data_IF_493222995836
#
_entry.id   IF_493222995836
#
_cell.length_a   1.000
_cell.length_b   1.000
_cell.length_c   1.000
_cell.angle_alpha   90.00
_cell.angle_beta   90.00
_cell.angle_gamma   90.00
#
_symmetry.space_group_name_H-M   'P 1'
#
loop_
_entity.id
_entity.type
_entity.pdbx_description
1 polymer ?
#
# COMPACT_ATOMS: atom_id res chain seq x y z
N UNK A 1 -3.27 2.83 0.06
CA UNK A 1 -2.86 3.72 -0.47
C UNK A 1 -2.06 3.00 -1.42
N UNK A 2 -1.35 1.75 -1.88
CA UNK A 2 -0.94 0.48 -3.06
C UNK A 2 -2.31 0.63 -3.43
N UNK A 3 -3.41 0.48 -3.12
CA UNK A 3 -4.55 -0.21 -3.58
C UNK A 3 -5.14 1.29 -4.91
N UNK A 4 -5.33 2.24 -4.18
CA UNK A 4 -5.59 3.24 -4.91
C UNK A 4 -4.41 3.80 -6.25
N UNK A 5 -2.97 4.03 -5.74
CA UNK A 5 -1.41 4.33 -6.73
C UNK A 5 -1.34 3.45 -8.04
N UNK A 6 -1.14 1.58 -7.39
CA UNK A 6 -0.86 0.56 -8.44
C UNK A 6 -2.06 1.06 -9.67
N UNK A 7 -3.60 1.12 -9.75
CA UNK A 7 -4.29 1.18 -10.73
C UNK A 7 -4.39 2.59 -11.38
N UNK A 8 -3.70 3.50 -10.74
CA UNK A 8 -3.73 4.72 -11.20
C UNK A 8 -2.23 5.09 -12.18
N UNK A 9 -1.33 3.96 -11.68
CA UNK A 9 0.13 3.95 -11.97
C UNK A 9 -0.03 3.37 -13.75
N UNK A 10 -1.07 2.14 -13.19
CA UNK A 10 -1.42 1.25 -14.59
C UNK A 10 -2.03 2.20 -15.77
N UNK A 11 -3.15 3.10 -15.33
CA UNK A 11 -3.76 3.83 -16.37
C UNK A 11 -3.34 4.59 -17.02
N UNK A 12 -2.03 5.51 -16.27
CA UNK A 12 -1.48 6.02 -16.45
C UNK A 12 -0.04 5.78 -17.80
N UNK A 13 0.29 4.39 -17.31
CA UNK A 13 1.59 3.89 -18.02
C UNK A 13 0.73 3.85 -19.80
N UNK A 14 -0.50 3.14 -19.21
CA UNK A 14 -0.86 2.54 -20.98
C UNK A 14 -2.05 3.88 -21.60
N UNK A 15 -2.23 5.23 -21.26
CA UNK A 15 -2.14 6.60 -21.68
C UNK A 15 -0.94 6.78 -22.52
N UNK A 16 0.03 6.58 -21.93
CA UNK A 16 1.20 7.36 -22.56
C UNK A 16 1.95 6.23 -23.64
N UNK A 17 1.77 4.27 -23.08
CA UNK A 17 2.54 3.95 -23.98
C UNK A 17 1.48 2.46 -24.03
N UNK A 18 0.61 2.82 -24.92
CA UNK A 18 -0.60 1.51 -25.35
C UNK A 18 -0.13 0.08 -25.60
N UNK A 19 0.74 -0.10 -25.99
CA UNK A 19 1.37 -1.30 -25.88
C UNK A 19 2.29 -2.06 -24.72
N UNK A 20 2.47 -1.44 -23.90
CA UNK A 20 3.24 -1.26 -23.05
C UNK A 20 2.34 -2.90 -22.64
N UNK A 21 2.35 -4.08 -22.14
CA UNK A 21 1.52 -5.00 -21.23
C UNK A 21 1.71 -5.20 -20.05
N UNK A 22 0.68 -4.90 -19.14
CA UNK A 22 1.17 -4.94 -17.70
C UNK A 22 0.64 -5.91 -17.02
N UNK A 23 1.16 -6.74 -16.26
CA UNK A 23 0.26 -7.78 -15.51
C UNK A 23 0.73 -7.37 -13.85
N UNK A 24 -0.34 -7.78 -13.04
CA UNK A 24 -0.31 -7.47 -11.81
C UNK A 24 -0.40 -8.91 -11.08
N UNK A 25 0.31 -9.04 -9.94
CA UNK A 25 0.81 -10.16 -9.51
C UNK A 25 0.32 -10.44 -8.08
N UNK A 26 -0.58 -10.54 -7.34
CA UNK A 26 -0.78 -10.56 -5.84
C UNK A 26 -0.44 -11.64 -5.23
N UNK A 27 -0.03 -11.53 -4.14
CA UNK A 27 0.57 -12.30 -2.73
C UNK A 27 0.89 -11.94 -1.42
N UNK A 28 1.12 -12.21 -0.55
CA UNK A 28 2.06 -11.92 0.85
C UNK A 28 3.12 -11.25 0.25
N UNK A 29 4.17 -10.27 1.27
CA UNK A 29 5.43 -9.77 1.03
C UNK A 29 6.55 -10.98 0.76
N UNK A 30 6.34 -11.35 1.48
CA UNK A 30 7.31 -12.73 1.67
C UNK A 30 7.60 -13.34 0.17
N UNK A 31 6.09 -13.95 -0.43
CA UNK A 31 6.10 -15.03 -1.73
C UNK A 31 6.40 -13.39 -2.90
N UNK A 32 6.07 -12.09 -2.71
CA UNK A 32 6.57 -11.36 -3.76
C UNK A 32 7.94 -11.08 -3.63
N UNK A 33 8.68 -10.68 -2.19
CA UNK A 33 9.82 -10.78 -2.86
C UNK A 33 10.78 -12.08 -2.78
N UNK A 34 10.73 -13.28 -2.87
CA UNK A 34 11.27 -14.30 -3.69
C UNK A 34 11.03 -14.17 -5.20
N UNK A 35 10.09 -13.87 -5.49
CA UNK A 35 9.42 -13.65 -7.12
C UNK A 35 10.19 -12.44 -7.63
N UNK A 36 10.09 -11.52 -7.11
CA UNK A 36 11.43 -10.41 -7.38
C UNK A 36 12.67 -11.02 -7.30
N UNK A 37 13.22 -11.60 -6.67
CA UNK A 37 14.55 -12.03 -6.46
C UNK A 37 15.13 -13.08 -7.65
N UNK A 38 13.82 -13.98 -8.07
CA UNK A 38 14.02 -14.90 -9.21
C UNK A 38 13.56 -14.22 -10.48
N UNK A 39 13.33 -12.83 -10.43
CA UNK A 39 13.04 -11.89 -11.65
C UNK A 39 11.70 -12.30 -12.38
N UNK A 40 10.92 -13.12 -11.62
CA UNK A 40 9.74 -13.64 -11.90
C UNK A 40 8.48 -12.37 -12.23
N UNK A 41 8.73 -11.04 -11.36
CA UNK A 41 8.00 -9.89 -11.14
C UNK A 41 9.51 -8.72 -11.36
N UNK A 42 9.09 -7.49 -11.98
CA UNK A 42 10.19 -6.76 -12.35
C UNK A 42 10.23 -5.70 -10.67
N UNK A 43 9.23 -5.36 -9.86
CA UNK A 43 8.81 -4.42 -9.23
C UNK A 43 7.92 -4.78 -7.91
N UNK A 44 7.92 -4.74 -6.58
CA UNK A 44 7.26 -4.96 -5.41
C UNK A 44 6.70 -3.15 -5.28
N UNK A 45 5.63 -3.41 -5.25
CA UNK A 45 4.38 -2.70 -4.54
C UNK A 45 3.70 -2.40 -3.32
N UNK A 46 4.64 -2.29 -1.96
CA UNK A 46 4.41 -3.10 -0.81
C UNK A 46 4.61 -1.89 0.51
N UNK A 47 4.56 -2.14 1.60
CA UNK A 47 4.91 -1.71 2.98
C UNK A 47 6.11 -1.97 2.60
N UNK A 48 7.17 -0.59 3.45
CA UNK A 48 8.85 -0.15 3.10
C UNK A 48 8.49 -1.06 4.47
N UNK A 49 9.17 -2.04 5.21
CA UNK A 49 9.29 -2.82 6.69
C UNK A 49 11.17 -2.36 6.58
N UNK A 50 11.16 -1.83 7.76
CA UNK A 50 12.81 -1.80 8.44
C UNK A 50 13.24 -3.22 8.40
N UNK A 51 13.08 -3.94 9.11
CA UNK A 51 13.15 -5.66 9.27
C UNK A 51 13.68 -6.27 8.05
N UNK A 52 12.74 -5.97 7.02
CA UNK A 52 12.90 -6.29 5.70
C UNK A 52 13.93 -5.91 4.54
N UNK A 53 14.28 -4.90 4.69
CA UNK A 53 15.35 -4.06 3.82
C UNK A 53 16.99 -4.88 3.82
N UNK A 54 17.20 -6.04 3.98
CA UNK A 54 18.13 -6.43 4.25
C UNK A 54 18.39 -7.30 3.11
N UNK A 55 19.62 -6.86 2.05
CA UNK A 55 19.89 -7.31 0.65
C UNK A 55 20.65 -6.29 -0.30
N UNK A 56 20.46 -6.44 -1.49
CA UNK A 56 20.42 -5.73 -2.54
C UNK A 56 19.45 -4.90 -3.27
N UNK A 57 17.99 -4.67 -2.95
CA UNK A 57 17.10 -4.60 -3.23
C UNK A 57 16.64 -2.82 -3.19
N UNK A 58 17.05 -2.57 -4.26
CA UNK A 58 16.60 -0.79 -4.05
C UNK A 58 15.09 -0.64 -3.49
N UNK A 59 14.86 0.06 -2.68
CA UNK A 59 13.65 0.56 -2.38
C UNK A 59 13.25 2.12 -2.04
N UNK A 60 12.16 2.37 -2.96
CA UNK A 60 11.88 4.07 -3.47
C UNK A 60 10.49 4.22 -2.36
N UNK A 61 10.81 4.93 -1.41
CA UNK A 61 9.79 5.56 -0.68
C UNK A 61 8.73 6.05 -1.44
N UNK A 62 7.59 6.11 -1.93
CA UNK A 62 6.23 6.60 -2.47
C UNK A 62 5.57 7.51 -1.63
N UNK A 63 5.42 7.12 -0.91
CA UNK A 63 4.60 8.23 0.23
C UNK A 63 4.39 7.73 1.37
N UNK A 64 3.70 8.40 2.70
CA UNK A 64 3.36 8.00 4.02
C UNK A 64 1.95 7.62 3.93
N UNK A 65 1.49 6.05 4.69
CA UNK A 65 0.23 5.97 4.58
C UNK A 65 -0.11 6.63 5.95
N UNK A 66 -1.23 7.32 6.41
CA UNK A 66 -1.39 7.49 7.61
C UNK A 66 -2.31 6.65 8.02
N UNK A 67 -2.26 6.05 9.37
CA UNK A 67 -3.25 5.36 10.21
C UNK A 67 -4.75 5.98 10.30
N UNK A 68 -5.51 6.01 10.03
CA UNK A 68 -6.47 7.18 10.54
C UNK A 68 -7.78 5.80 11.14
N UNK A 69 -8.79 6.45 12.21
CA UNK A 69 -9.85 5.84 12.76
C UNK A 69 -10.70 5.97 11.71
N UNK A 70 -11.80 4.91 11.59
CA UNK A 70 -13.17 4.73 10.55
C UNK A 70 -13.65 4.48 11.16
N UNK A 71 -15.26 4.99 11.28
CA UNK A 71 -16.62 4.58 12.38
C UNK A 71 -17.33 4.99 11.32
N UNK A 72 -18.77 4.49 11.06
CA UNK A 72 -19.81 4.32 10.54
C UNK A 72 -20.27 5.95 10.72
N UNK A 73 -21.23 6.34 9.82
CA UNK A 73 -22.12 7.58 9.91
C UNK A 73 -22.85 7.86 11.11
N UNK A 74 -22.79 9.34 11.51
CA UNK A 74 -23.46 9.18 12.65
C UNK A 74 -23.12 8.74 13.50
N UNK A 75 -21.35 8.57 14.09
CA UNK A 75 -20.80 8.05 15.38
C UNK A 75 -20.82 8.85 16.47
N UNK A 76 -20.95 8.58 17.79
CA UNK A 76 -21.10 9.95 18.96
C UNK A 76 -19.39 10.64 18.35
N UNK A 77 -18.32 9.49 18.78
CA UNK A 77 -17.55 9.73 18.48
C UNK A 77 -17.03 10.86 17.79
N UNK A 78 -17.85 11.01 16.54
CA UNK A 78 -17.68 12.45 15.70
C UNK A 78 -18.50 13.69 16.29
N UNK A 79 -19.38 13.45 17.09
CA UNK A 79 -19.68 14.87 18.31
C UNK A 79 -18.74 15.67 18.98
N UNK A 80 -17.79 15.50 19.33
CA UNK A 80 -16.57 15.59 19.67
C UNK A 80 -15.46 15.73 19.02
N UNK A 81 -13.73 15.91 19.71
CA UNK A 81 -13.11 15.81 18.75
C UNK A 81 -12.12 14.86 19.76
N UNK A 82 -12.51 13.53 19.44
CA UNK A 82 -11.48 12.51 20.72
C UNK A 82 -10.42 12.31 20.55
N UNK A 83 -9.81 12.53 21.58
CA UNK A 83 -8.36 11.80 21.60
C UNK A 83 -8.38 10.14 22.14
N UNK A 84 -7.42 9.72 21.58
CA UNK A 84 -7.19 8.27 21.35
C UNK A 84 -8.18 7.39 22.76
N UNK A 85 -7.31 7.26 23.54
CA UNK A 85 -8.24 7.27 24.90
C UNK A 85 -9.32 6.71 24.81
N UNK A 86 -10.52 8.48 24.50
CA UNK A 86 -11.94 8.05 24.79
C UNK A 86 -12.61 7.29 23.06
N UNK A 87 -11.38 6.75 22.06
CA UNK A 87 -12.34 5.79 21.19
C UNK A 87 -11.88 4.24 22.17
N UNK A 88 -11.00 4.20 23.12
CA UNK A 88 -11.09 2.82 23.41
C UNK A 88 -12.48 2.46 23.67
N UNK A 89 -12.89 3.14 24.77
CA UNK A 89 -14.43 2.74 25.56
C UNK A 89 -15.61 2.21 24.14
N UNK A 90 -15.60 2.90 22.98
CA UNK A 90 -16.21 2.15 21.46
C UNK A 90 -15.78 0.94 21.15
N UNK A 91 -16.95 -0.01 21.09
CA UNK A 91 -16.92 -1.38 19.83
C UNK A 91 -15.95 -1.06 19.11
#
# INVERSE_FOLDING_TARGET
GAYALLPQAVVAVKQTHPEISVSVVEGTAEVLATSLQRSEVDLLVGRLDPGTYRGTLHHIRLYDEAVRAVVRRGHPALSVTPQLADLLSYP
#
